data_IF_502838373285
#
_entry.id   IF_502838373285
#
_cell.length_a   1.000
_cell.length_b   1.000
_cell.length_c   1.000
_cell.angle_alpha   90.00
_cell.angle_beta   90.00
_cell.angle_gamma   90.00
#
_symmetry.space_group_name_H-M   'P 1'
#
loop_
_entity.id
_entity.type
_entity.pdbx_description
1 polymer ?
#
# COMPACT_ATOMS: atom_id res chain seq x y z
N UNK A 1 26.08 15.50 36.90
CA UNK A 1 25.42 16.04 35.88
C UNK A 1 24.41 15.06 34.68
N UNK A 2 23.30 14.88 34.78
CA UNK A 2 22.67 14.24 34.13
C UNK A 2 21.79 14.96 32.74
N UNK A 3 22.38 14.40 31.75
CA UNK A 3 22.16 15.17 30.65
C UNK A 3 20.85 14.35 30.14
N UNK A 4 19.88 15.26 30.51
CA UNK A 4 18.24 14.54 29.60
C UNK A 4 18.16 15.14 28.44
N UNK A 5 18.29 13.90 27.79
CA UNK A 5 17.84 14.30 26.18
C UNK A 5 16.31 13.90 25.90
N UNK A 6 15.50 14.49 25.44
CA UNK A 6 14.31 14.50 25.26
C UNK A 6 13.66 13.26 24.40
N UNK A 7 12.67 12.43 24.75
CA UNK A 7 12.13 10.94 23.97
C UNK A 7 11.20 11.58 23.45
N UNK A 8 11.04 11.72 21.66
CA UNK A 8 9.98 12.21 21.22
C UNK A 8 8.93 10.66 20.90
N UNK A 9 7.91 11.25 21.45
CA UNK A 9 6.76 10.24 21.36
C UNK A 9 5.38 10.56 20.14
N UNK A 10 5.47 9.70 19.65
CA UNK A 10 4.74 9.48 18.67
C UNK A 10 3.58 8.23 18.20
N UNK A 11 2.12 9.15 18.81
CA UNK A 11 0.93 7.58 19.12
C UNK A 11 1.44 6.48 20.61
N UNK A 12 1.92 6.92 21.14
CA UNK A 12 2.28 6.24 22.71
C UNK A 12 3.62 4.61 22.44
N UNK A 13 4.59 5.12 20.87
CA UNK A 13 5.18 4.09 21.26
C UNK A 13 6.67 4.65 21.19
N UNK A 14 7.83 4.35 21.89
CA UNK A 14 8.87 4.48 22.31
C UNK A 14 9.94 4.26 21.05
N UNK A 15 9.74 5.02 19.92
CA UNK A 15 11.59 4.39 19.14
C UNK A 15 12.66 4.71 19.84
N UNK A 16 13.47 3.33 20.03
CA UNK A 16 14.67 3.16 20.97
C UNK A 16 15.72 2.78 19.49
N UNK A 17 16.74 3.80 19.58
CA UNK A 17 17.86 4.31 18.71
C UNK A 17 18.22 2.92 18.46
N UNK A 18 18.41 1.84 17.30
CA UNK A 18 18.78 1.10 16.98
C UNK A 18 19.99 0.95 16.83
N UNK A 19 20.78 -0.29 17.66
CA UNK A 19 22.50 -0.28 18.00
C UNK A 19 23.37 0.00 16.39
N UNK A 20 24.16 0.88 16.33
CA UNK A 20 24.59 0.99 14.45
C UNK A 20 24.93 -0.73 14.38
N UNK A 21 24.18 -0.56 13.71
CA UNK A 21 24.71 -1.61 12.44
C UNK A 21 26.40 -2.23 12.77
N UNK A 22 26.82 -3.31 13.48
CA UNK A 22 28.17 -3.73 13.60
C UNK A 22 28.19 -3.98 11.85
N UNK A 23 29.25 -2.93 11.26
CA UNK A 23 30.09 -2.88 10.12
C UNK A 23 31.13 -4.40 10.04
N UNK A 24 30.42 -5.06 9.47
CA UNK A 24 30.60 -6.39 9.37
C UNK A 24 32.16 -6.07 7.92
N UNK A 25 33.43 -6.45 8.76
CA UNK A 25 34.24 -5.98 8.05
C UNK A 25 34.32 -6.99 6.69
N UNK A 26 34.75 -5.66 5.58
CA UNK A 26 35.00 -6.57 4.17
C UNK A 26 35.93 -7.77 4.04
N UNK A 27 35.12 -8.29 3.81
CA UNK A 27 36.05 -10.04 3.49
C UNK A 27 35.75 -10.81 2.17
N UNK A 28 35.78 -9.55 1.04
CA UNK A 28 36.32 -10.15 -0.36
C UNK A 28 37.09 -11.79 0.17
N UNK A 29 36.62 -12.71 -0.94
CA UNK A 29 37.30 -14.05 -0.74
C UNK A 29 36.07 -14.60 -2.10
N UNK A 30 36.66 -14.17 -3.34
CA UNK A 30 36.20 -15.22 -4.42
C UNK A 30 36.49 -16.96 -4.27
N UNK A 31 35.43 -17.62 -4.54
CA UNK A 31 35.78 -18.87 -5.48
C UNK A 31 34.39 -19.74 -5.19
N UNK A 32 33.69 -19.66 -6.34
CA UNK A 32 33.13 -21.07 -6.42
C UNK A 32 31.44 -21.11 -6.06
N UNK A 33 30.57 -20.49 -7.10
CA UNK A 33 29.03 -20.97 -6.88
C UNK A 33 28.69 -21.49 -5.61
N UNK A 34 27.40 -20.30 -4.88
CA UNK A 34 26.69 -20.62 -4.50
C UNK A 34 25.52 -18.84 -4.74
N UNK A 35 25.11 -18.42 -5.22
CA UNK A 35 24.52 -17.49 -5.88
C UNK A 35 22.96 -17.62 -4.89
N UNK A 36 23.27 -17.74 -3.35
CA UNK A 36 22.09 -17.38 -2.57
C UNK A 36 22.07 -16.43 -2.13
N UNK A 37 21.05 -15.78 -2.93
CA UNK A 37 20.55 -14.52 -2.59
C UNK A 37 19.52 -14.49 -1.44
N UNK A 38 19.98 -13.85 -0.31
CA UNK A 38 19.79 -14.11 0.61
C UNK A 38 17.97 -12.85 0.80
N UNK A 39 16.48 -13.36 -0.13
CA UNK A 39 16.03 -13.45 -0.31
C UNK A 39 15.46 -12.46 1.27
N UNK A 40 15.26 -11.15 1.43
CA UNK A 40 14.95 -10.60 2.53
C UNK A 40 13.61 -11.03 2.68
N UNK A 41 13.43 -12.12 3.62
CA UNK A 41 12.25 -11.93 3.47
C UNK A 41 11.95 -13.02 5.12
N UNK A 42 10.85 -12.76 5.50
CA UNK A 42 10.58 -13.88 7.18
C UNK A 42 10.44 -15.30 6.74
N UNK A 43 11.14 -16.27 7.04
CA UNK A 43 10.97 -17.42 7.01
C UNK A 43 10.27 -18.19 7.79
N UNK A 44 9.12 -17.60 8.55
CA UNK A 44 8.28 -18.07 9.59
C UNK A 44 7.15 -16.86 9.58
N UNK A 45 5.73 -17.73 9.71
CA UNK A 45 4.50 -17.30 9.99
C UNK A 45 4.68 -16.07 11.34
N UNK A 46 5.57 -16.57 12.11
CA UNK A 46 5.48 -16.35 13.36
C UNK A 46 6.82 -15.15 13.85
N UNK A 47 7.34 -14.66 12.99
CA UNK A 47 8.01 -13.40 12.77
C UNK A 47 7.64 -12.32 13.80
N UNK A 48 6.57 -11.52 12.90
CA UNK A 48 5.55 -10.98 13.66
C UNK A 48 5.65 -10.78 15.20
N UNK A 49 5.12 -11.80 16.27
CA UNK A 49 4.94 -12.53 17.25
C UNK A 49 5.98 -12.22 17.32
N UNK A 50 7.42 -13.14 17.16
CA UNK A 50 8.50 -13.20 17.70
C UNK A 50 9.44 -11.77 17.91
N UNK A 51 9.44 -11.21 16.67
CA UNK A 51 9.48 -9.56 17.05
C UNK A 51 8.58 -8.77 18.07
N UNK A 52 7.69 -8.62 18.12
CA UNK A 52 6.68 -7.98 19.66
C UNK A 52 6.98 -8.80 20.58
N UNK A 53 7.53 -9.57 20.78
CA UNK A 53 8.48 -10.57 22.19
C UNK A 53 9.78 -10.56 22.65
N UNK A 54 10.20 -9.28 21.91
CA UNK A 54 11.66 -9.11 21.77
C UNK A 54 12.58 -10.19 21.39
N UNK A 55 12.19 -10.78 20.85
CA UNK A 55 13.31 -12.01 19.99
C UNK A 55 14.55 -11.27 19.40
N UNK A 56 14.34 -10.14 18.44
CA UNK A 56 15.03 -9.38 17.83
C UNK A 56 16.15 -9.01 18.55
N UNK A 57 16.11 -8.92 19.72
CA UNK A 57 17.16 -8.48 20.69
C UNK A 57 17.76 -9.50 21.52
N UNK A 58 16.97 -10.76 22.09
CA UNK A 58 17.39 -11.95 23.21
C UNK A 58 17.89 -13.01 22.05
N UNK A 59 17.41 -13.32 20.65
CA UNK A 59 17.86 -14.27 20.08
C UNK A 59 18.40 -13.52 18.71
N UNK A 60 19.45 -13.11 18.29
CA UNK A 60 19.61 -11.97 17.17
C UNK A 60 19.87 -12.45 16.39
N UNK A 61 20.60 -13.74 16.30
CA UNK A 61 21.27 -14.04 15.09
C UNK A 61 20.13 -15.53 14.41
N UNK A 62 19.43 -16.10 15.25
CA UNK A 62 18.03 -16.63 14.98
C UNK A 62 17.49 -15.80 14.49
N UNK A 63 17.01 -14.47 14.44
CA UNK A 63 15.72 -13.79 14.31
C UNK A 63 16.61 -12.96 13.06
N UNK A 64 18.01 -13.21 13.08
CA UNK A 64 18.58 -12.60 11.48
C UNK A 64 18.75 -13.56 10.34
N UNK A 65 18.60 -14.59 11.09
CA UNK A 65 18.51 -15.70 9.76
C UNK A 65 16.84 -16.07 9.63
N UNK A 66 16.08 -15.85 10.38
CA UNK A 66 14.76 -16.54 10.39
C UNK A 66 13.39 -15.36 10.20
N UNK A 67 13.92 -14.14 10.61
CA UNK A 67 12.85 -13.27 10.27
C UNK A 67 13.47 -11.85 10.43
N UNK A 68 14.47 -11.74 9.03
CA UNK A 68 15.11 -10.40 8.75
C UNK A 68 14.34 -9.31 8.58
N UNK A 69 13.06 -9.38 8.08
CA UNK A 69 12.27 -8.30 7.81
C UNK A 69 11.58 -7.92 9.21
N UNK A 70 10.98 -9.31 9.99
CA UNK A 70 10.28 -8.57 10.96
C UNK A 70 10.97 -7.72 12.24
N UNK A 71 12.05 -8.06 12.41
CA UNK A 71 13.06 -7.75 12.92
C UNK A 71 13.45 -5.80 12.46
N UNK A 72 13.76 -5.64 11.35
CA UNK A 72 14.54 -4.60 10.78
C UNK A 72 15.95 -4.87 10.41
N UNK A 73 16.48 -6.14 10.10
CA UNK A 73 17.53 -6.78 9.51
C UNK A 73 18.14 -6.14 8.21
N UNK A 74 16.67 -6.23 7.51
CA UNK A 74 16.81 -5.70 5.72
C UNK A 74 15.54 -5.50 5.87
N UNK A 75 15.15 -4.69 4.63
CA UNK A 75 14.36 -4.35 4.24
C UNK A 75 13.59 -5.00 2.85
N UNK A 76 12.21 -6.24 2.99
CA UNK A 76 11.44 -6.33 1.73
C UNK A 76 11.53 -5.45 0.76
N UNK A 77 12.08 -5.83 -0.38
CA UNK A 77 11.85 -4.93 -1.64
C UNK A 77 10.52 -5.44 -1.96
N UNK A 78 9.46 -5.67 -1.54
CA UNK A 78 8.07 -5.79 -2.05
C UNK A 78 7.55 -4.48 -1.66
N UNK A 79 7.94 -3.62 -1.24
CA UNK A 79 7.47 -2.16 -1.29
C UNK A 79 7.06 -1.46 -2.55
N UNK A 80 6.57 -2.25 -3.01
CA UNK A 80 5.01 -1.81 -4.18
C UNK A 80 4.08 -2.04 -4.03
N UNK A 81 4.09 -0.96 -2.94
CA UNK A 81 2.48 -0.42 -1.88
C UNK A 81 1.50 -1.01 -3.16
N UNK A 82 1.22 -1.94 -2.03
CA UNK A 82 -0.18 -3.00 -2.11
C UNK A 82 -1.22 -1.65 -3.21
N UNK A 83 -1.03 -2.30 -4.66
CA UNK A 83 -2.09 -1.92 -5.37
C UNK A 83 -3.62 -1.71 -4.44
N UNK A 84 -3.54 -0.62 -4.39
CA UNK A 84 -5.09 -0.19 -4.29
C UNK A 84 -5.44 -1.06 -5.80
N UNK A 85 -6.72 -1.83 -5.45
CA UNK A 85 -7.15 -2.32 -6.68
C UNK A 85 -7.94 -1.57 -7.19
N UNK A 86 -7.58 -0.12 -8.30
CA UNK A 86 -8.15 0.40 -8.82
C UNK A 86 -8.66 -0.10 -9.44
N UNK A 87 -10.24 -0.67 -9.04
CA UNK A 87 -10.94 -1.26 -9.91
C UNK A 87 -12.03 -0.08 -10.63
N UNK A 88 -11.44 0.77 -10.52
CA UNK A 88 -12.52 2.09 -11.10
C UNK A 88 -11.48 2.91 -12.35
N UNK A 89 -10.26 2.16 -12.62
CA UNK A 89 -9.37 2.46 -14.14
C UNK A 89 -10.02 2.04 -14.87
N UNK A 90 -11.28 1.08 -14.98
CA UNK A 90 -12.20 0.22 -15.79
C UNK A 90 -13.66 1.37 -15.51
N UNK A 91 -13.56 2.72 -15.31
CA UNK A 91 -14.58 3.38 -15.46
C UNK A 91 -15.02 4.04 -16.94
N UNK A 92 -15.18 3.41 -17.78
CA UNK A 92 -15.14 3.62 -18.97
C UNK A 92 -16.51 3.69 -20.04
N UNK A 93 -17.11 4.21 -20.98
CA UNK A 93 -18.55 3.43 -21.35
C UNK A 93 -17.97 2.35 -22.14
N UNK A 94 -18.73 1.03 -22.43
CA UNK A 94 -18.33 0.30 -23.04
C UNK A 94 -19.17 -0.02 -24.73
N UNK A 95 -20.26 0.61 -24.24
CA UNK A 95 -21.52 0.98 -25.29
C UNK A 95 -20.80 1.99 -26.58
N UNK A 96 -21.04 1.83 -27.49
CA UNK A 96 -21.01 2.95 -28.65
C UNK A 96 -22.09 4.31 -28.42
N UNK A 97 -22.99 3.74 -28.27
CA UNK A 97 -23.82 5.22 -28.14
C UNK A 97 -24.29 5.20 -27.07
N UNK A 98 -23.63 5.23 -25.83
CA UNK A 98 -23.71 5.66 -24.35
C UNK A 98 -23.81 7.02 -23.93
N UNK A 99 -23.33 7.45 -24.71
CA UNK A 99 -23.71 9.43 -25.12
C UNK A 99 -24.90 9.72 -25.59
N UNK A 100 -25.83 9.07 -26.63
CA UNK A 100 -26.62 9.21 -27.00
C UNK A 100 -28.18 8.60 -25.89
N UNK A 101 -27.67 7.91 -25.63
CA UNK A 101 -28.79 7.17 -24.71
C UNK A 101 -28.95 7.62 -23.28
N UNK A 102 -27.59 8.28 -22.68
CA UNK A 102 -27.52 9.24 -21.14
C UNK A 102 -28.04 10.53 -21.87
N UNK A 103 -28.57 11.03 -22.75
CA UNK A 103 -28.72 12.24 -23.07
C UNK A 103 -29.88 12.17 -23.57
N UNK A 104 -30.56 10.67 -23.67
CA UNK A 104 -32.06 10.27 -23.61
C UNK A 104 -32.88 9.88 -22.50
N UNK A 105 -32.23 10.03 -21.83
CA UNK A 105 -32.66 9.85 -19.82
C UNK A 105 -32.32 8.37 -19.48
N UNK A 106 -31.74 7.38 -20.61
CA UNK A 106 -31.30 6.25 -20.23
C UNK A 106 -31.14 5.75 -18.54
N UNK A 107 -29.98 6.83 -18.28
CA UNK A 107 -29.33 6.91 -17.17
C UNK A 107 -30.38 6.65 -15.76
N UNK A 108 -31.54 7.20 -15.71
CA UNK A 108 -32.93 7.28 -14.84
C UNK A 108 -33.69 6.47 -15.47
N UNK A 109 -34.01 6.26 -16.64
CA UNK A 109 -35.45 5.02 -17.32
C UNK A 109 -34.60 3.59 -17.37
N UNK A 110 -32.96 3.42 -17.42
CA UNK A 110 -32.83 2.05 -17.77
C UNK A 110 -31.54 1.88 -17.09
N UNK A 111 -31.55 2.29 -15.29
CA UNK A 111 -29.94 2.39 -14.83
C UNK A 111 -29.41 1.08 -15.00
N UNK A 112 -29.94 -0.11 -14.87
CA UNK A 112 -29.14 -1.50 -14.57
C UNK A 112 -28.15 -1.50 -15.53
N UNK A 113 -28.89 -1.42 -17.48
CA UNK A 113 -28.34 -1.43 -18.44
C UNK A 113 -26.59 -0.21 -18.33
N UNK A 114 -27.07 1.20 -17.62
CA UNK A 114 -26.50 2.19 -18.15
C UNK A 114 -25.52 1.95 -16.76
N UNK A 115 -25.57 1.51 -16.02
CA UNK A 115 -24.49 1.23 -14.91
C UNK A 115 -23.79 0.38 -15.43
N UNK A 116 -23.81 -0.68 -15.77
CA UNK A 116 -23.20 -1.99 -16.61
C UNK A 116 -22.14 -1.40 -17.62
N UNK A 117 -22.49 -1.08 -18.73
CA UNK A 117 -22.13 -0.16 -20.14
C UNK A 117 -21.79 1.04 -20.29
N UNK A 118 -22.17 1.95 -19.48
CA UNK A 118 -22.47 3.57 -19.65
C UNK A 118 -22.45 4.23 -18.49
N UNK A 119 -21.19 3.60 -17.71
CA UNK A 119 -20.98 4.37 -16.13
C UNK A 119 -20.80 5.56 -16.64
N UNK A 120 -19.47 6.37 -17.43
CA UNK A 120 -18.72 7.19 -17.96
C UNK A 120 -19.92 8.38 -18.41
N UNK A 121 -20.94 7.93 -18.51
CA UNK A 121 -21.63 8.45 -19.72
C UNK A 121 -22.95 8.90 -18.70
N UNK A 122 -23.07 8.45 -17.45
CA UNK A 122 -23.91 8.45 -16.54
C UNK A 122 -23.34 9.21 -15.18
N UNK A 123 -22.26 9.71 -15.36
CA UNK A 123 -21.46 10.00 -14.73
C UNK A 123 -21.33 9.30 -13.15
N UNK A 124 -21.34 7.80 -13.04
CA UNK A 124 -21.65 7.23 -11.82
C UNK A 124 -19.36 6.80 -11.70
N UNK A 125 -19.18 7.09 -12.01
CA UNK A 125 -17.60 7.04 -11.96
C UNK A 125 -16.91 7.65 -10.21
N UNK A 126 -16.45 6.54 -9.40
CA UNK A 126 -15.95 7.31 -8.47
C UNK A 126 -14.76 7.61 -8.38
N UNK A 127 -14.62 9.10 -8.58
CA UNK A 127 -13.43 10.08 -9.33
C UNK A 127 -13.36 10.32 -7.52
N UNK A 128 -12.50 9.53 -6.79
CA UNK A 128 -11.83 10.67 -5.42
C UNK A 128 -12.68 10.67 -4.34
N UNK A 129 -14.18 9.65 -3.98
CA UNK A 129 -14.91 9.58 -3.10
C UNK A 129 -16.27 10.60 -2.89
N UNK A 130 -16.34 11.03 -4.29
CA UNK A 130 -17.71 11.74 -4.66
C UNK A 130 -18.47 11.18 -5.82
N UNK A 131 -19.46 10.44 -5.40
CA UNK A 131 -20.59 10.07 -6.26
C UNK A 131 -21.61 10.65 -6.29
N UNK A 132 -21.13 10.89 -7.68
CA UNK A 132 -21.98 12.02 -8.77
C UNK A 132 -23.20 11.61 -9.56
N UNK A 133 -24.58 10.97 -8.51
CA UNK A 133 -25.85 9.96 -9.05
C UNK A 133 -26.80 11.24 -9.38
N UNK A 134 -27.14 11.27 -10.42
CA UNK A 134 -28.51 11.76 -10.06
C UNK A 134 -29.47 12.72 -9.40
N UNK A 135 -29.03 13.62 -9.67
CA UNK A 135 -29.62 15.36 -9.56
C UNK A 135 -28.33 16.41 -8.96
N UNK A 136 -27.63 17.28 -10.05
CA UNK A 136 -27.79 18.35 -9.82
C UNK A 136 -28.19 19.56 -10.49
N UNK A 137 -29.07 19.96 -10.22
CA UNK A 137 -29.68 21.20 -11.01
C UNK A 137 -28.70 22.37 -11.28
N UNK A 138 -29.01 22.70 -12.65
CA UNK A 138 -28.53 24.12 -12.87
C UNK A 138 -28.34 25.43 -11.77
N UNK A 139 -26.91 25.37 -12.10
CA UNK A 139 -26.89 26.91 -12.10
C UNK A 139 -25.56 27.47 -11.92
N UNK A 140 -25.06 28.18 -12.71
CA UNK A 140 -24.09 29.09 -12.94
C UNK A 140 -24.17 29.58 -14.58
N UNK A 141 -24.49 30.79 -15.06
CA UNK A 141 -24.45 32.29 -14.32
C UNK A 141 -23.86 32.79 -15.51
N UNK A 142 -24.34 33.33 -16.78
CA UNK A 142 -23.53 34.08 -17.58
C UNK A 142 -24.61 35.62 -17.28
N UNK A 143 -23.90 36.28 -16.40
CA UNK A 143 -23.81 37.92 -16.63
C UNK A 143 -22.65 38.11 -15.86
#
# INVERSE_FOLDING_TARGET
AVVTEAQVTVDGYTRVPVPAVRQYEEKSSSDDNDDYDIDCVDHDMSCKIWSLRGRCETETDLMAEKCPVSCGFCESQDDEEEEEDDWDSDCFDEARDCKAWANGGQCETNPMYMLEKCRQSCHVCEVEGKTYGVQQLVEEGER
#
